data_IF_406721674538
#
_entry.id   IF_406721674538
#
_cell.length_a   1.000
_cell.length_b   1.000
_cell.length_c   1.000
_cell.angle_alpha   90.00
_cell.angle_beta   90.00
_cell.angle_gamma   90.00
#
_symmetry.space_group_name_H-M   'P 1'
#
loop_
_entity.id
_entity.type
_entity.pdbx_description
1 polymer ?
#
# COMPACT_ATOMS: atom_id res chain seq x y z
N UNK A 1 4.77 -27.46 32.67
CA UNK A 1 5.82 -27.41 31.65
C UNK A 1 5.87 -27.62 30.12
N UNK A 2 5.20 -28.87 29.90
CA UNK A 2 4.52 -29.32 28.19
C UNK A 2 3.86 -28.26 27.36
N UNK A 3 2.87 -27.83 28.46
CA UNK A 3 1.58 -26.97 28.34
C UNK A 3 2.64 -25.10 27.60
N UNK A 4 3.23 -25.02 28.64
CA UNK A 4 4.06 -23.61 28.10
C UNK A 4 5.16 -23.59 26.87
N UNK A 5 5.69 -25.11 26.51
CA UNK A 5 6.50 -25.01 25.26
C UNK A 5 5.67 -24.73 23.50
N UNK A 6 4.42 -25.53 24.12
CA UNK A 6 3.40 -25.38 23.41
C UNK A 6 3.01 -23.91 22.79
N UNK A 7 2.43 -23.16 23.81
CA UNK A 7 1.77 -21.63 24.03
C UNK A 7 3.73 -20.52 23.22
N UNK A 8 4.22 -20.88 23.61
CA UNK A 8 5.44 -20.08 22.83
C UNK A 8 5.63 -20.42 21.33
N UNK A 9 5.53 -21.51 21.26
CA UNK A 9 5.58 -22.10 19.23
C UNK A 9 4.19 -21.39 18.96
N UNK A 10 3.22 -21.34 19.30
CA UNK A 10 2.25 -20.63 18.25
C UNK A 10 2.11 -19.05 18.56
N UNK A 11 2.68 -18.95 20.25
CA UNK A 11 3.01 -17.12 20.01
C UNK A 11 4.26 -16.84 19.25
N UNK A 12 5.15 -17.49 18.81
CA UNK A 12 6.42 -17.19 17.66
C UNK A 12 5.95 -17.66 16.59
N UNK A 13 4.85 -18.47 16.49
CA UNK A 13 4.44 -18.74 15.15
C UNK A 13 3.90 -17.63 14.11
N UNK A 14 3.02 -17.12 15.41
CA UNK A 14 2.15 -15.84 15.27
C UNK A 14 2.95 -14.67 14.93
N UNK A 15 3.92 -14.23 15.75
CA UNK A 15 4.95 -13.47 15.33
C UNK A 15 5.83 -12.96 14.21
N UNK A 16 5.94 -14.53 13.69
CA UNK A 16 6.67 -14.39 12.24
C UNK A 16 5.90 -14.01 11.40
N UNK A 17 4.16 -14.47 11.12
CA UNK A 17 3.28 -13.99 10.10
C UNK A 17 3.05 -12.20 10.15
N UNK A 18 3.51 -11.62 11.04
CA UNK A 18 3.10 -10.39 11.14
C UNK A 18 4.37 -9.60 10.50
N UNK A 19 5.71 -10.24 10.77
CA UNK A 19 6.80 -9.66 10.13
C UNK A 19 6.73 -9.78 8.94
N UNK A 20 6.89 -11.22 8.38
CA UNK A 20 6.48 -11.67 7.40
C UNK A 20 5.84 -10.78 6.15
N UNK A 21 4.47 -10.28 6.98
CA UNK A 21 3.62 -9.32 6.10
C UNK A 21 4.03 -8.03 6.46
N UNK A 22 4.82 -7.04 7.18
CA UNK A 22 5.54 -5.91 6.57
C UNK A 22 6.70 -6.23 5.88
N UNK A 23 7.63 -7.27 6.12
CA UNK A 23 8.57 -7.64 4.95
C UNK A 23 8.44 -7.53 3.54
N UNK A 24 7.29 -8.30 2.88
CA UNK A 24 6.91 -8.38 1.68
C UNK A 24 6.59 -7.21 1.08
N UNK A 25 5.53 -6.79 2.17
CA UNK A 25 5.06 -4.97 1.47
C UNK A 25 6.37 -3.96 1.56
N UNK A 26 7.08 -4.08 2.83
CA UNK A 26 8.26 -3.49 2.33
C UNK A 26 9.18 -3.44 0.72
N UNK A 27 9.35 -4.71 0.78
CA UNK A 27 10.44 -5.35 -0.79
C UNK A 27 9.38 -5.25 -1.92
N UNK A 28 8.15 -4.87 -1.94
CA UNK A 28 7.51 -4.80 -2.89
C UNK A 28 7.20 -3.19 -3.29
N UNK A 29 7.37 -2.35 -2.22
CA UNK A 29 7.54 -0.83 -2.31
C UNK A 29 9.03 -0.44 -2.52
N UNK A 30 9.88 -1.29 -2.16
CA UNK A 30 11.74 -0.92 -2.77
C UNK A 30 11.29 -1.47 -4.44
N UNK A 31 10.56 -2.13 -4.30
CA UNK A 31 10.56 -2.59 -6.08
C UNK A 31 9.62 -2.12 -7.02
N UNK A 32 8.93 -1.01 -5.96
CA UNK A 32 8.13 -0.20 -7.11
C UNK A 32 9.25 1.17 -7.55
N UNK A 33 10.43 1.66 -6.22
CA UNK A 33 10.66 2.59 -6.44
C UNK A 33 11.99 1.84 -7.23
N UNK A 34 12.43 0.85 -7.40
CA UNK A 34 13.21 0.58 -8.33
C UNK A 34 13.25 0.92 -9.86
N UNK A 35 11.89 0.29 -9.87
CA UNK A 35 11.41 0.51 -11.39
C UNK A 35 11.30 2.02 -11.63
N UNK A 36 11.26 2.71 -11.14
CA UNK A 36 10.98 3.86 -11.22
C UNK A 36 12.73 4.75 -11.37
N UNK A 37 13.42 4.32 -10.48
CA UNK A 37 14.67 4.95 -11.05
C UNK A 37 15.34 3.76 -12.12
N UNK A 38 15.13 2.95 -12.73
CA UNK A 38 15.25 2.19 -13.07
C UNK A 38 14.75 3.06 -15.12
N UNK A 39 13.81 3.62 -14.82
CA UNK A 39 13.53 4.27 -16.00
C UNK A 39 13.36 5.72 -15.93
N UNK A 40 14.23 5.91 -14.92
CA UNK A 40 14.80 7.40 -14.89
C UNK A 40 16.43 7.39 -15.52
N UNK A 41 16.95 6.18 -15.36
CA UNK A 41 18.33 6.16 -15.42
C UNK A 41 18.46 5.87 -17.39
N UNK A 42 17.05 4.87 -17.63
CA UNK A 42 17.10 4.26 -18.87
C UNK A 42 16.89 5.87 -19.77
N UNK A 43 15.94 6.66 -19.36
CA UNK A 43 15.77 7.96 -19.68
C UNK A 43 16.82 9.04 -20.37
N UNK A 44 17.93 8.70 -19.72
CA UNK A 44 19.20 9.64 -19.47
C UNK A 44 20.12 8.72 -20.27
N UNK A 45 20.33 7.33 -20.37
CA UNK A 45 21.01 6.79 -21.30
C UNK A 45 20.46 6.75 -22.66
N UNK A 46 19.40 6.98 -23.28
CA UNK A 46 19.04 6.95 -24.29
C UNK A 46 19.20 7.96 -24.96
N UNK A 47 20.25 8.58 -25.75
CA UNK A 47 20.24 9.56 -26.84
C UNK A 47 19.58 9.58 -27.89
N UNK A 48 18.46 9.62 -28.11
CA UNK A 48 18.01 9.04 -29.28
C UNK A 48 16.59 10.35 -29.50
N UNK A 49 17.29 10.99 -30.78
CA UNK A 49 16.58 12.16 -31.39
C UNK A 49 14.55 12.92 -30.67
N UNK A 50 14.77 12.63 -29.59
CA UNK A 50 13.03 12.98 -29.01
C UNK A 50 13.43 13.67 -27.73
N UNK A 51 12.84 14.70 -26.64
CA UNK A 51 13.32 15.17 -25.28
C UNK A 51 12.64 14.08 -24.87
N UNK A 52 13.30 12.81 -24.42
CA UNK A 52 12.32 11.78 -23.78
C UNK A 52 13.26 11.52 -22.07
N UNK A 53 13.65 12.66 -21.73
CA UNK A 53 13.68 12.37 -20.12
C UNK A 53 12.76 13.07 -19.34
N UNK A 54 12.58 12.03 -18.14
CA UNK A 54 11.12 11.91 -17.42
C UNK A 54 10.97 13.53 -16.72
N UNK A 55 10.38 14.15 -16.80
CA UNK A 55 10.26 15.54 -16.32
C UNK A 55 9.79 15.12 -14.93
N UNK A 56 9.47 16.29 -14.23
CA UNK A 56 9.38 16.49 -12.63
C UNK A 56 8.08 16.31 -12.10
N UNK A 57 7.07 16.55 -13.08
CA UNK A 57 5.62 16.49 -13.15
C UNK A 57 5.11 15.14 -13.26
N UNK A 58 6.15 14.25 -13.86
CA UNK A 58 5.67 13.12 -14.16
C UNK A 58 5.75 11.97 -12.90
N UNK A 59 6.64 12.40 -11.90
CA UNK A 59 6.41 11.50 -11.30
C UNK A 59 5.80 11.94 -9.77
N UNK A 60 4.46 12.57 -9.87
CA UNK A 60 3.67 13.19 -9.09
C UNK A 60 3.24 12.29 -8.79
N UNK A 61 2.19 11.11 -9.47
CA UNK A 61 1.32 10.07 -9.29
C UNK A 61 2.11 9.12 -7.98
N UNK A 62 3.77 8.93 -8.48
CA UNK A 62 4.31 7.93 -7.74
C UNK A 62 4.40 8.73 -6.25
N UNK A 63 4.92 9.64 -6.35
CA UNK A 63 5.33 10.36 -4.80
C UNK A 63 3.55 10.31 -4.32
N UNK A 64 2.92 10.81 -4.93
CA UNK A 64 1.34 10.56 -4.44
C UNK A 64 1.14 9.36 -3.63
N UNK A 65 1.34 8.26 -4.50
CA UNK A 65 0.93 6.81 -4.06
C UNK A 65 1.15 6.67 -2.87
N UNK A 66 2.84 6.70 -3.02
CA UNK A 66 3.67 6.85 -1.55
C UNK A 66 3.08 7.54 -0.18
N UNK A 67 2.70 8.79 -0.64
CA UNK A 67 1.91 9.67 0.81
C UNK A 67 0.62 8.47 0.67
N UNK A 68 0.23 8.15 0.30
CA UNK A 68 -1.45 7.63 0.29
C UNK A 68 -1.09 6.28 1.24
N UNK A 69 0.02 5.54 0.56
CA UNK A 69 0.74 4.47 1.68
C UNK A 69 1.09 4.79 3.12
N UNK A 70 1.78 5.88 3.60
CA UNK A 70 1.99 6.90 4.51
C UNK A 70 0.59 6.61 5.14
N UNK A 71 -0.38 7.32 4.51
CA UNK A 71 -1.73 7.82 4.83
C UNK A 71 -2.48 6.40 5.61
N UNK A 72 -2.50 4.94 4.95
CA UNK A 72 -3.13 4.18 5.59
C UNK A 72 -2.21 3.47 6.75
N UNK A 73 -0.75 3.78 6.55
CA UNK A 73 0.13 3.25 7.52
C UNK A 73 -0.34 3.91 9.23
N UNK A 74 -0.80 5.53 9.13
CA UNK A 74 -1.34 6.35 10.24
C UNK A 74 -2.94 5.82 10.97
N UNK A 75 -3.48 5.36 10.05
CA UNK A 75 -4.80 4.57 10.88
C UNK A 75 -4.61 3.41 11.39
N UNK A 76 -4.77 3.53 12.76
CA UNK A 76 -5.25 2.22 13.82
C UNK A 76 -6.51 1.89 13.77
N UNK A 77 -7.03 0.66 13.16
CA UNK A 77 -8.16 0.04 12.43
C UNK A 77 -8.31 -0.71 14.03
N UNK A 78 -7.89 -0.69 14.92
CA UNK A 78 -8.38 -1.23 16.61
C UNK A 78 -9.96 -0.88 16.80
N UNK A 79 -10.68 0.17 16.24
CA UNK A 79 -11.76 0.42 16.13
C UNK A 79 -12.85 -0.08 15.29
N UNK A 80 -12.54 -0.74 14.20
CA UNK A 80 -13.31 -1.04 13.67
C UNK A 80 -13.79 -2.67 13.59
N UNK A 81 -13.72 -2.68 15.06
CA UNK A 81 -13.89 -3.84 16.09
C UNK A 81 -15.33 -4.13 16.57
N UNK A 82 -16.13 -5.32 15.73
CA UNK A 82 -17.44 -5.67 16.05
C UNK A 82 -17.83 -5.79 17.85
N UNK A 83 -17.90 -5.27 18.50
CA UNK A 83 -18.66 -5.01 19.94
C UNK A 83 -19.64 -4.43 19.49
N UNK A 84 -20.90 -4.80 18.59
CA UNK A 84 -21.57 -4.29 17.71
C UNK A 84 -22.98 -4.29 18.53
N UNK A 85 -22.86 -4.26 19.62
CA UNK A 85 -23.89 -3.66 21.17
C UNK A 85 -23.57 -2.17 21.11
N UNK A 86 -22.47 -1.13 21.06
CA UNK A 86 -22.40 0.03 21.38
C UNK A 86 -22.28 0.70 20.66
N UNK A 87 -22.73 0.41 19.27
CA UNK A 87 -22.80 1.15 18.35
C UNK A 87 -23.82 2.37 17.83
N UNK A 88 -24.44 1.66 18.83
CA UNK A 88 -26.18 2.13 18.34
C UNK A 88 -26.40 3.35 19.79
N UNK A 89 -26.04 3.04 21.06
CA UNK A 89 -26.30 3.60 22.32
C UNK A 89 -25.38 4.55 22.86
N UNK A 90 -23.85 4.79 22.25
CA UNK A 90 -23.17 5.63 22.60
C UNK A 90 -22.87 6.65 21.16
N UNK A 91 -22.68 7.99 21.59
CA UNK A 91 -22.60 9.08 20.31
C UNK A 91 -21.10 9.25 19.95
N UNK A 92 -20.29 7.88 19.58
CA UNK A 92 -19.35 7.67 18.92
C UNK A 92 -18.62 7.26 17.57
N UNK A 93 -18.36 8.46 17.13
CA UNK A 93 -18.81 8.56 15.54
C UNK A 93 -17.26 7.91 15.22
N UNK A 94 -16.66 7.55 15.75
CA UNK A 94 -15.00 6.66 15.25
C UNK A 94 -14.87 5.86 14.70
N UNK A 95 -15.68 4.45 14.57
CA UNK A 95 -15.57 3.64 14.25
C UNK A 95 -16.46 3.87 12.23
N UNK A 96 -16.81 5.02 11.74
CA UNK A 96 -17.61 5.65 10.72
C UNK A 96 -15.92 6.55 10.12
N UNK A 97 -15.68 7.09 10.92
CA UNK A 97 -14.71 8.20 10.56
C UNK A 97 -13.80 6.95 9.88
N UNK A 98 -13.43 6.01 10.53
CA UNK A 98 -12.20 4.85 9.69
C UNK A 98 -12.76 4.57 8.59
N UNK A 99 -13.67 4.39 8.32
CA UNK A 99 -14.27 3.81 7.22
C UNK A 99 -14.21 4.44 6.14
N UNK A 100 -14.55 5.61 6.32
CA UNK A 100 -14.55 6.75 5.29
C UNK A 100 -13.19 7.44 5.48
N UNK A 101 -12.26 7.09 6.20
CA UNK A 101 -10.12 7.11 5.81
C UNK A 101 -10.21 6.35 4.80
N UNK A 102 -10.38 5.23 5.02
CA UNK A 102 -10.07 3.90 4.28
C UNK A 102 -10.78 4.26 2.89
N UNK A 103 -12.13 4.30 2.96
CA UNK A 103 -12.51 4.99 1.55
C UNK A 103 -11.77 6.26 0.70
N UNK A 104 -11.27 7.20 1.35
CA UNK A 104 -10.58 8.49 0.80
C UNK A 104 -9.31 7.96 0.00
N UNK A 105 -8.63 7.41 0.96
CA UNK A 105 -7.29 6.26 0.51
C UNK A 105 -7.76 5.60 -0.69
N UNK A 106 -8.43 4.46 -0.78
CA UNK A 106 -9.02 3.84 -1.90
C UNK A 106 -9.07 4.72 -3.02
N UNK A 107 -9.82 6.04 -2.72
CA UNK A 107 -9.90 6.70 -4.02
C UNK A 107 -8.91 7.48 -4.56
N UNK A 108 -8.54 7.86 -3.09
CA UNK A 108 -6.73 9.19 -3.59
C UNK A 108 -6.22 7.73 -4.20
N UNK A 109 -5.56 6.32 -4.26
CA UNK A 109 -4.86 5.63 -5.00
C UNK A 109 -5.59 5.20 -6.10
N UNK A 110 -6.92 5.14 -6.36
CA UNK A 110 -6.96 5.13 -7.89
C UNK A 110 -6.43 6.50 -8.89
N UNK A 111 -6.91 7.57 -7.87
CA UNK A 111 -6.38 8.56 -8.89
C UNK A 111 -5.18 8.97 -8.84
N UNK A 112 -4.44 8.50 -8.00
CA UNK A 112 -2.53 8.11 -8.77
C UNK A 112 -2.40 6.99 -9.71
N UNK A 113 -3.42 5.97 -9.48
CA UNK A 113 -2.90 5.09 -10.44
C UNK A 113 -3.65 5.54 -11.92
N UNK A 114 -5.00 6.12 -11.95
CA UNK A 114 -5.57 7.13 -13.73
C UNK A 114 -4.45 8.05 -14.06
N UNK A 115 -3.93 8.94 -12.84
CA UNK A 115 -2.50 9.45 -13.34
C UNK A 115 -1.32 9.13 -14.01
N UNK A 116 -0.97 7.70 -13.61
CA UNK A 116 0.07 7.27 -14.53
C UNK A 116 -0.41 6.56 -15.89
N UNK A 117 -1.67 6.00 -15.89
CA UNK A 117 -2.43 5.71 -17.11
C UNK A 117 -2.08 6.98 -18.26
N UNK A 118 -2.83 7.70 -17.22
CA UNK A 118 -3.07 9.00 -18.40
C UNK A 118 -1.15 9.69 -18.72
N UNK A 119 -0.28 9.71 -18.26
CA UNK A 119 1.28 9.89 -18.50
C UNK A 119 1.46 8.90 -19.48
N UNK A 120 1.28 7.55 -19.52
CA UNK A 120 1.28 5.94 -20.49
C UNK A 120 0.98 6.80 -21.61
N UNK A 121 -0.50 7.25 -21.63
CA UNK A 121 -1.34 7.13 -22.90
C UNK A 121 -0.69 8.59 -23.89
N UNK A 122 -0.21 9.24 -22.94
CA UNK A 122 -0.16 11.31 -23.49
C UNK A 122 1.64 10.91 -23.90
N UNK A 123 1.64 10.86 -23.10
CA UNK A 123 3.82 11.06 -22.87
C UNK A 123 4.51 9.70 -23.58
N UNK A 124 4.00 8.72 -23.57
CA UNK A 124 4.98 7.43 -23.57
C UNK A 124 4.22 6.04 -23.90
N UNK A 125 3.00 6.32 -25.33
CA UNK A 125 2.61 5.41 -25.83
C UNK A 125 3.13 3.87 -25.92
N UNK A 126 2.83 3.01 -24.91
CA UNK A 126 3.80 1.74 -25.30
C UNK A 126 5.01 1.54 -25.19
N UNK A 127 5.64 2.76 -24.36
CA UNK A 127 7.13 2.49 -24.60
C UNK A 127 7.27 2.10 -23.04
N UNK A 128 8.56 1.10 -23.09
CA UNK A 128 9.27 1.16 -21.74
C UNK A 128 8.89 1.87 -20.66
N UNK A 129 9.13 3.08 -20.81
CA UNK A 129 9.11 4.22 -20.10
C UNK A 129 7.89 4.52 -19.94
N UNK A 130 6.52 4.10 -19.95
CA UNK A 130 5.33 4.54 -20.22
C UNK A 130 4.81 3.39 -18.90
N UNK A 131 5.82 2.47 -18.90
CA UNK A 131 5.27 0.96 -18.33
C UNK A 131 5.88 1.05 -16.87
N UNK A 132 6.96 1.67 -16.85
CA UNK A 132 7.45 2.26 -15.51
C UNK A 132 6.96 2.90 -14.94
N UNK A 133 6.59 4.55 -15.23
CA UNK A 133 5.93 4.86 -14.59
C UNK A 133 4.23 4.35 -14.06
N UNK A 134 3.54 3.71 -14.51
CA UNK A 134 2.52 3.33 -14.76
C UNK A 134 2.88 1.61 -13.25
N UNK A 135 3.72 1.24 -13.46
CA UNK A 135 4.25 -0.19 -12.63
C UNK A 135 4.15 0.42 -11.11
N UNK A 136 4.90 1.38 -11.07
CA UNK A 136 4.85 2.44 -9.75
C UNK A 136 3.76 2.12 -8.64
N UNK A 137 3.15 3.30 -9.35
CA UNK A 137 1.84 3.74 -8.50
C UNK A 137 1.12 2.16 -8.15
N UNK A 138 0.39 1.22 -8.96
CA UNK A 138 0.29 -0.24 -8.34
C UNK A 138 0.93 -0.96 -8.31
N UNK A 139 2.37 -0.67 -8.10
CA UNK A 139 3.07 -1.90 -7.37
C UNK A 139 2.94 -1.08 -5.38
N UNK A 140 3.21 0.28 -5.23
CA UNK A 140 2.78 0.61 -4.10
C UNK A 140 1.35 0.34 -3.54
N UNK A 141 0.39 0.68 -4.11
CA UNK A 141 -1.17 0.60 -3.82
C UNK A 141 -1.14 -1.43 -3.56
N UNK A 142 -0.47 -2.26 -4.06
CA UNK A 142 -0.37 -3.24 -3.27
C UNK A 142 0.08 -3.78 -2.92
N UNK A 143 1.42 -3.43 -2.40
CA UNK A 143 2.36 -2.94 -1.25
C UNK A 143 1.17 -2.94 -0.04
N UNK A 144 0.90 -1.65 0.10
CA UNK A 144 -0.50 -1.17 1.03
C UNK A 144 -1.18 -2.09 0.89
N UNK A 145 -2.00 -2.74 0.35
CA UNK A 145 -3.11 -3.42 0.69
C UNK A 145 -2.33 -5.14 0.65
N UNK A 146 -1.50 -5.77 0.93
CA UNK A 146 -0.98 -6.45 1.50
C UNK A 146 -0.72 -6.29 2.93
N UNK A 147 -0.28 -5.08 3.66
CA UNK A 147 -0.16 -4.69 4.78
C UNK A 147 -1.51 -4.56 5.56
N UNK A 148 -2.08 -4.06 5.07
CA UNK A 148 -3.79 -4.08 5.22
C UNK A 148 -4.30 -5.11 5.87
N UNK A 149 -3.85 -6.31 4.68
CA UNK A 149 -4.77 -7.25 5.08
C UNK A 149 -4.13 -8.15 6.28
N UNK A 150 -2.88 -8.20 5.60
CA UNK A 150 -1.87 -8.72 7.07
C UNK A 150 -2.05 -8.28 8.68
N UNK A 151 -2.77 -6.96 8.69
CA UNK A 151 -3.13 -6.32 9.71
C UNK A 151 -4.56 -7.06 10.29
N UNK A 152 -5.51 -7.17 9.39
CA UNK A 152 -6.62 -7.75 9.81
C UNK A 152 -6.60 -8.77 10.05
N UNK A 153 -5.78 -10.02 9.76
CA UNK A 153 -5.73 -11.50 10.09
C UNK A 153 -5.78 -11.99 11.37
N UNK A 154 -5.48 -10.60 12.52
CA UNK A 154 -5.07 -11.01 14.35
C UNK A 154 -6.44 -10.89 14.64
N UNK A 155 -7.64 -10.50 13.73
CA UNK A 155 -8.97 -10.23 14.65
C UNK A 155 -9.59 -11.40 14.74
N UNK A 156 -9.27 -12.39 13.57
CA UNK A 156 -10.50 -13.77 13.95
C UNK A 156 -9.58 -15.17 14.32
N UNK A 157 -8.28 -14.78 15.26
CA UNK A 157 -8.11 -15.75 16.25
C UNK A 157 -8.01 -15.38 17.35
N UNK A 158 -9.01 -14.51 18.11
CA UNK A 158 -9.14 -14.35 19.18
C UNK A 158 -10.74 -14.74 19.48
N UNK A 159 -11.27 -15.93 19.54
CA UNK A 159 -12.67 -15.89 19.72
C UNK A 159 -12.73 -17.15 20.73
N UNK A 160 -12.53 -16.80 22.08
CA UNK A 160 -13.20 -17.54 23.13
C UNK A 160 -11.82 -17.22 24.05
N UNK A 161 -11.98 -16.17 25.12
CA UNK A 161 -11.96 -15.76 26.35
C UNK A 161 -13.12 -15.07 26.69
#
# INVERSE_FOLDING_TARGET
VFLLSMAGGSAFAFRINHSIGSVIAGLIFAVAWWFLIDGAVYSSSSQAEVPTTLQWYEYIPAVAASIFLVMINLVSLDHLQPNQTEMFITNNNAPKMIIIWLFIWFTMSFCAIGGGITIMIVSYPNTYLGWTVLAQPILVFLSAAIWLFSRRSKVEEDPMM
#
